data_IF_623586453121
#
_entry.id   IF_623586453121
#
_cell.length_a   1.000
_cell.length_b   1.000
_cell.length_c   1.000
_cell.angle_alpha   90.00
_cell.angle_beta   90.00
_cell.angle_gamma   90.00
#
_symmetry.space_group_name_H-M   'P 1'
#
loop_
_entity.id
_entity.type
_entity.pdbx_description
1 polymer ?
#
# COMPACT_ATOMS: atom_id res chain seq x y z
N UNK A 1 -1.21 1.82 27.08
CA UNK A 1 -2.22 2.02 26.31
C UNK A 1 -3.35 3.20 26.38
N UNK A 2 -3.71 2.98 24.94
CA UNK A 2 -4.99 4.77 24.91
C UNK A 2 -6.46 4.49 24.72
N UNK A 3 -6.92 4.04 25.42
CA UNK A 3 -8.40 4.11 25.72
C UNK A 3 -9.11 4.95 24.18
N UNK A 4 -9.54 5.60 23.40
CA UNK A 4 -9.92 6.27 22.77
C UNK A 4 -11.01 5.66 22.14
N UNK A 5 -12.07 6.04 22.05
CA UNK A 5 -13.56 5.35 21.53
C UNK A 5 -14.33 4.27 22.15
N UNK A 6 -14.78 4.43 23.18
CA UNK A 6 -15.88 3.21 23.61
C UNK A 6 -16.85 3.28 22.74
N UNK A 7 -16.95 2.00 22.27
CA UNK A 7 -18.34 1.67 21.70
C UNK A 7 -19.00 0.84 22.33
N UNK A 8 -20.81 1.42 21.87
CA UNK A 8 -21.47 -0.03 22.04
C UNK A 8 -21.84 -0.91 21.68
N UNK A 9 -22.85 -1.95 21.89
CA UNK A 9 -22.80 -3.18 21.40
C UNK A 9 -23.41 -3.14 20.09
N UNK A 10 -23.79 -2.09 19.54
CA UNK A 10 -24.72 -1.66 18.39
C UNK A 10 -23.39 -1.10 17.26
N UNK A 11 -22.98 -0.42 17.73
CA UNK A 11 -21.54 0.04 17.22
C UNK A 11 -20.47 -0.37 16.94
N UNK A 12 -20.39 -1.79 17.69
CA UNK A 12 -19.52 -2.62 17.38
C UNK A 12 -19.13 -3.32 16.24
N UNK A 13 -20.66 -3.54 15.67
CA UNK A 13 -21.13 -4.41 14.33
C UNK A 13 -20.67 -3.54 13.25
N UNK A 14 -20.55 -2.41 13.35
CA UNK A 14 -20.66 -1.16 12.04
C UNK A 14 -19.19 -0.69 11.80
N UNK A 15 -18.74 0.14 13.45
CA UNK A 15 -17.78 0.94 13.05
C UNK A 15 -16.40 0.50 12.53
N UNK A 16 -15.87 -0.65 13.05
CA UNK A 16 -14.60 -1.54 12.45
C UNK A 16 -15.30 -1.73 10.93
N UNK A 17 -13.39 -2.12 10.18
CA UNK A 17 -13.84 -2.97 9.44
C UNK A 17 -13.52 -4.39 9.61
N UNK A 18 -14.83 -5.23 9.67
CA UNK A 18 -15.55 -6.69 10.33
C UNK A 18 -14.08 -7.37 9.52
N UNK A 19 -13.28 -8.27 10.45
CA UNK A 19 -13.15 -9.89 10.33
C UNK A 19 -11.29 -9.24 9.74
N UNK A 20 -10.94 -8.48 10.25
CA UNK A 20 -9.50 -8.06 9.70
C UNK A 20 -8.53 -8.92 10.13
N UNK A 21 -8.44 -9.19 11.74
CA UNK A 21 -7.73 -10.33 11.68
C UNK A 21 -7.67 -11.64 11.30
N UNK A 22 -9.10 -11.78 11.05
CA UNK A 22 -9.08 -13.42 10.37
C UNK A 22 -8.73 -13.46 8.66
N UNK A 23 -8.84 -12.40 8.48
CA UNK A 23 -7.81 -12.22 6.81
C UNK A 23 -6.86 -12.02 7.49
N UNK A 24 -5.79 -11.37 7.69
CA UNK A 24 -4.51 -11.15 8.24
C UNK A 24 -4.21 -12.54 8.94
N UNK A 25 -4.62 -13.26 9.52
CA UNK A 25 -4.57 -14.74 9.64
C UNK A 25 -4.09 -15.50 8.64
N UNK A 26 -5.40 -15.70 7.97
CA UNK A 26 -5.23 -16.12 6.34
C UNK A 26 -4.48 -15.79 5.97
N UNK A 27 -4.12 -14.43 5.11
CA UNK A 27 -2.54 -14.06 4.80
C UNK A 27 -1.74 -14.61 4.90
N UNK A 28 -1.48 -14.74 6.06
CA UNK A 28 0.07 -15.25 6.68
C UNK A 28 0.15 -16.95 7.04
N UNK A 29 -1.30 -17.54 6.60
CA UNK A 29 -0.91 -18.67 6.19
C UNK A 29 -0.64 -19.08 4.89
N UNK A 30 -1.52 -17.92 3.70
CA UNK A 30 -0.62 -18.11 2.91
C UNK A 30 1.04 -17.78 1.99
N UNK A 31 1.24 -17.23 2.58
CA UNK A 31 2.40 -16.44 3.08
C UNK A 31 3.72 -17.33 3.54
N UNK A 32 3.44 -18.44 3.87
CA UNK A 32 4.10 -19.73 4.77
C UNK A 32 3.95 -20.87 3.69
N UNK A 33 2.83 -21.42 3.28
CA UNK A 33 2.47 -22.43 2.27
C UNK A 33 2.35 -22.29 0.88
N UNK A 34 2.84 -21.29 0.38
CA UNK A 34 2.07 -20.92 -1.37
C UNK A 34 3.82 -20.82 -1.83
N UNK A 35 3.71 -21.72 -2.86
CA UNK A 35 5.15 -21.98 -3.26
C UNK A 35 5.31 -20.31 -4.21
N UNK A 36 4.06 -19.94 -5.01
CA UNK A 36 4.42 -17.98 -5.23
C UNK A 36 3.87 -17.34 -4.11
N UNK A 37 4.11 -17.06 -3.37
CA UNK A 37 3.18 -16.45 -1.50
C UNK A 37 3.16 -14.99 -2.50
N UNK A 38 3.42 -13.90 -3.18
CA UNK A 38 2.88 -12.76 -3.91
C UNK A 38 1.48 -12.87 -4.23
N UNK A 39 1.89 -13.88 -5.74
CA UNK A 39 0.97 -14.28 -6.70
C UNK A 39 -0.76 -14.41 -6.17
N UNK A 40 -0.59 -15.29 -5.09
CA UNK A 40 -1.13 -16.10 -4.26
C UNK A 40 -2.07 -15.04 -3.29
N UNK A 41 -1.23 -14.07 -2.71
CA UNK A 41 -1.97 -13.19 -1.83
C UNK A 41 -2.37 -11.94 -2.65
N UNK A 42 -2.03 -11.77 -3.66
CA UNK A 42 -2.30 -10.55 -4.70
C UNK A 42 -3.73 -11.32 -5.32
N UNK A 43 -4.18 -12.68 -5.54
CA UNK A 43 -5.37 -13.58 -6.13
C UNK A 43 -6.69 -13.27 -5.03
N UNK A 44 -6.06 -13.66 -3.81
CA UNK A 44 -7.11 -13.94 -2.49
C UNK A 44 -7.63 -12.23 -2.31
N UNK A 45 -6.69 -11.11 -2.46
CA UNK A 45 -7.41 -10.07 -2.41
C UNK A 45 -7.54 -9.14 -3.21
N UNK A 46 -7.80 -9.63 -4.69
CA UNK A 46 -8.25 -8.82 -5.64
C UNK A 46 -6.37 -7.41 -5.83
N UNK A 47 -5.55 -7.77 -5.47
CA UNK A 47 -4.42 -7.18 -5.44
C UNK A 47 -3.79 -7.01 -6.51
N UNK A 48 -3.16 -5.69 -7.30
CA UNK A 48 -1.94 -5.67 -8.80
C UNK A 48 -0.43 -5.96 -8.02
N UNK A 49 0.12 -6.20 -8.58
CA UNK A 49 1.58 -6.16 -8.67
C UNK A 49 2.06 -5.06 -9.74
N UNK A 50 2.08 -3.71 -8.61
CA UNK A 50 2.46 -2.00 -9.69
C UNK A 50 3.83 -2.02 -10.19
N UNK A 51 4.80 -3.05 -8.99
CA UNK A 51 6.49 -2.85 -9.85
C UNK A 51 7.51 -3.97 -9.17
N UNK A 52 8.43 -4.46 -10.02
CA UNK A 52 9.97 -5.52 -9.64
C UNK A 52 10.58 -4.27 -9.57
N UNK A 53 11.72 -4.14 -8.60
CA UNK A 53 12.24 -3.48 -8.60
C UNK A 53 13.37 -3.07 -7.49
N UNK A 54 14.66 -2.60 -7.85
CA UNK A 54 15.79 -2.06 -6.77
C UNK A 54 15.02 -0.35 -6.44
N UNK A 55 15.38 -0.44 -5.20
CA UNK A 55 15.52 0.90 -4.53
C UNK A 55 16.81 1.63 -4.66
N UNK A 56 16.86 2.75 -5.22
CA UNK A 56 17.84 3.66 -6.22
C UNK A 56 18.21 4.40 -5.07
N UNK A 57 17.18 5.37 -4.29
CA UNK A 57 17.00 6.21 -3.42
C UNK A 57 16.20 6.01 -2.65
N UNK A 58 16.03 6.26 -1.12
CA UNK A 58 15.39 6.06 -0.32
C UNK A 58 15.66 7.99 0.85
N UNK A 59 14.93 8.71 1.10
CA UNK A 59 14.91 9.80 1.84
C UNK A 59 13.74 9.94 2.77
N UNK A 60 14.64 9.84 3.65
CA UNK A 60 13.59 9.95 5.29
C UNK A 60 13.88 11.46 6.46
N UNK A 61 12.72 11.80 6.26
CA UNK A 61 12.17 12.70 7.70
C UNK A 61 11.37 12.61 8.56
N UNK A 62 12.21 12.80 9.69
CA UNK A 62 11.12 13.01 10.70
C UNK A 62 10.75 14.32 11.47
N UNK A 63 9.37 14.58 11.25
CA UNK A 63 8.92 15.74 11.56
C UNK A 63 7.25 15.74 12.43
N UNK A 64 7.00 16.19 13.49
CA UNK A 64 5.67 16.20 14.04
C UNK A 64 5.19 14.63 14.30
N UNK A 65 6.20 13.92 14.75
CA UNK A 65 6.05 12.45 15.40
C UNK A 65 5.28 11.43 13.98
N UNK A 66 5.52 11.84 12.94
CA UNK A 66 5.38 10.86 12.00
C UNK A 66 6.70 11.26 11.01
N UNK A 67 7.22 9.84 10.20
CA UNK A 67 7.85 9.68 9.63
C UNK A 67 7.68 9.73 7.67
N UNK A 68 8.56 10.32 7.33
CA UNK A 68 8.16 11.20 6.01
C UNK A 68 9.14 9.75 4.87
N UNK A 69 8.73 9.23 4.30
CA UNK A 69 9.79 8.57 3.28
C UNK A 69 9.26 9.33 2.04
N UNK A 70 10.34 9.08 1.25
CA UNK A 70 9.95 9.05 -0.50
C UNK A 70 11.69 8.46 -1.02
N UNK A 71 10.84 7.34 -2.29
CA UNK A 71 11.22 6.75 -2.08
C UNK A 71 11.60 6.51 -3.99
N UNK A 72 12.79 6.20 -4.52
CA UNK A 72 13.06 5.81 -6.03
C UNK A 72 13.39 4.13 -6.44
N UNK A 73 12.35 3.65 -7.30
CA UNK A 73 13.40 2.15 -7.68
C UNK A 73 13.30 2.17 -8.89
N UNK A 74 14.17 1.59 -9.80
CA UNK A 74 14.46 1.29 -10.61
C UNK A 74 13.76 0.05 -11.11
N UNK A 75 13.27 -0.14 -12.34
CA UNK A 75 12.67 -1.73 -12.47
C UNK A 75 13.57 -3.07 -12.78
N UNK A 76 13.06 -3.95 -12.54
CA UNK A 76 13.39 -5.18 -12.50
C UNK A 76 12.70 -6.02 -13.52
N UNK A 77 12.91 -7.25 -14.35
CA UNK A 77 12.13 -8.56 -14.82
C UNK A 77 10.64 -6.79 -16.04
N UNK A 78 9.23 -7.72 -15.27
CA UNK A 78 8.44 -6.85 -15.86
C UNK A 78 8.66 -5.40 -15.98
N UNK A 79 9.55 -5.11 -15.04
CA UNK A 79 9.28 -3.44 -14.88
C UNK A 79 10.73 -3.03 -15.31
N UNK A 80 11.58 -3.47 -16.25
CA UNK A 80 12.98 -2.81 -16.72
C UNK A 80 12.28 -1.89 -17.65
N UNK A 81 13.53 -0.97 -17.50
CA UNK A 81 13.29 0.36 -18.06
C UNK A 81 12.21 1.52 -17.61
N UNK A 82 11.61 1.33 -16.62
CA UNK A 82 10.46 1.93 -15.64
C UNK A 82 11.14 2.63 -14.07
N UNK A 83 10.62 3.45 -13.51
CA UNK A 83 10.72 4.12 -12.86
C UNK A 83 9.44 4.06 -11.33
N UNK A 84 9.81 3.79 -10.51
CA UNK A 84 8.77 3.75 -9.16
C UNK A 84 8.96 4.85 -8.61
N UNK A 85 8.45 5.33 -7.94
CA UNK A 85 8.44 6.74 -7.01
C UNK A 85 7.01 6.40 -5.88
N UNK A 86 7.74 6.40 -4.67
CA UNK A 86 6.91 6.16 -3.53
C UNK A 86 6.58 7.34 -2.76
N UNK A 87 5.70 8.01 -2.40
CA UNK A 87 5.72 9.04 -1.03
C UNK A 87 5.18 7.77 0.52
N UNK A 88 5.59 8.28 1.54
CA UNK A 88 5.09 7.24 2.59
C UNK A 88 5.13 8.32 3.75
N UNK A 89 4.25 8.05 5.00
CA UNK A 89 4.06 8.89 5.66
C UNK A 89 3.51 7.60 6.81
N UNK A 90 4.75 7.30 7.58
CA UNK A 90 4.83 5.62 8.27
C UNK A 90 4.24 4.78 7.36
N UNK A 91 3.14 4.91 6.54
CA UNK A 91 2.89 4.02 5.35
C UNK A 91 3.09 4.35 3.96
N UNK A 92 2.97 3.69 2.96
CA UNK A 92 3.11 3.84 1.59
C UNK A 92 1.88 4.56 1.22
N UNK A 93 1.76 6.32 0.58
CA UNK A 93 0.06 6.65 0.72
C UNK A 93 0.37 7.06 -0.88
N UNK A 94 1.27 6.66 -1.56
CA UNK A 94 1.05 7.49 -3.23
C UNK A 94 2.62 6.46 -3.67
N UNK A 95 2.18 6.07 -4.87
CA UNK A 95 2.96 5.21 -6.13
C UNK A 95 2.61 6.11 -7.64
N UNK A 96 3.92 6.16 -8.02
CA UNK A 96 3.81 6.75 -9.57
C UNK A 96 4.74 5.86 -10.46
N UNK A 97 4.31 5.53 -11.30
CA UNK A 97 5.58 4.73 -12.33
C UNK A 97 5.53 5.89 -13.45
N UNK A 98 7.11 5.79 -13.68
CA UNK A 98 7.26 6.73 -14.87
C UNK A 98 6.28 7.94 -14.92
N UNK A 99 6.26 8.57 -13.81
CA UNK A 99 5.34 9.85 -13.69
C UNK A 99 4.30 9.74 -13.44
N UNK A 100 3.12 8.77 -13.55
CA UNK A 100 2.04 8.42 -13.72
C UNK A 100 1.18 7.92 -12.07
N UNK A 101 0.29 8.24 -12.06
CA UNK A 101 -0.60 7.59 -11.37
C UNK A 101 -0.52 6.36 -10.57
N UNK A 102 -0.06 5.40 -10.39
CA UNK A 102 0.06 4.03 -10.01
C UNK A 102 -0.75 3.80 -8.84
N UNK A 103 -1.11 3.70 -7.73
CA UNK A 103 -1.85 3.63 -6.79
C UNK A 103 -1.76 5.02 -5.78
N UNK A 104 -2.91 5.53 -5.23
CA UNK A 104 -2.78 5.83 -3.94
C UNK A 104 -4.14 5.56 -2.68
N UNK A 105 -3.73 6.31 -1.47
CA UNK A 105 -4.57 5.84 -0.51
C UNK A 105 -5.92 6.59 -0.72
N UNK A 106 -6.95 5.98 -0.35
CA UNK A 106 -7.19 4.66 0.71
C UNK A 106 -6.45 3.49 -0.04
N UNK A 107 -6.48 2.67 -1.05
CA UNK A 107 -5.98 2.10 -1.37
C UNK A 107 -4.10 1.71 -1.14
N UNK A 108 -4.73 0.15 -0.63
CA UNK A 108 -3.41 -0.23 0.20
C UNK A 108 -2.15 -0.14 -0.59
N UNK A 109 -1.31 0.28 -0.06
CA UNK A 109 0.17 0.17 -1.26
C UNK A 109 0.90 -0.62 -0.47
N UNK A 110 2.10 -1.56 -0.77
CA UNK A 110 2.82 -2.33 -0.11
C UNK A 110 3.95 -2.74 -0.55
N UNK A 111 5.21 -2.46 0.09
CA UNK A 111 6.70 -2.97 -0.72
C UNK A 111 6.70 -4.33 0.39
N UNK A 112 6.94 -5.29 -0.53
CA UNK A 112 7.14 -6.63 -0.18
C UNK A 112 8.54 -7.10 -0.26
N UNK A 113 8.98 -8.22 0.20
CA UNK A 113 10.20 -8.99 0.07
C UNK A 113 9.98 -9.82 -1.21
N UNK A 114 10.85 -9.95 -1.82
CA UNK A 114 10.40 -10.70 -3.65
C UNK A 114 10.29 -11.96 -3.42
N UNK A 115 10.97 -12.59 -2.86
CA UNK A 115 10.56 -14.15 -2.30
C UNK A 115 9.82 -14.64 -1.42
N UNK A 116 9.91 -13.80 -0.19
CA UNK A 116 8.69 -14.02 0.92
C UNK A 116 7.43 -13.71 1.03
N UNK A 117 7.40 -12.84 0.17
CA UNK A 117 6.06 -11.62 0.31
C UNK A 117 5.68 -10.92 1.61
N UNK A 118 6.84 -11.14 2.51
CA UNK A 118 6.58 -10.14 3.80
C UNK A 118 6.76 -9.18 3.21
N UNK A 119 5.60 -7.67 3.64
CA UNK A 119 5.47 -6.89 4.17
C UNK A 119 7.08 -6.15 4.51
N UNK A 120 7.54 -4.64 4.25
CA UNK A 120 8.69 -4.27 4.66
C UNK A 120 8.27 -2.50 4.85
N UNK A 121 8.12 -2.42 5.98
CA UNK A 121 7.46 -0.88 5.97
C UNK A 121 8.53 0.23 5.50
N UNK A 122 8.01 1.01 5.33
CA UNK A 122 8.94 1.71 4.55
C UNK A 122 10.09 3.05 5.09
N UNK A 123 9.68 2.80 6.60
CA UNK A 123 11.08 3.18 7.25
C UNK A 123 12.33 2.68 7.62
N UNK A 124 12.08 1.11 7.20
CA UNK A 124 12.89 -0.21 6.94
C UNK A 124 13.80 -0.45 5.09
N UNK A 125 13.19 0.73 4.55
CA UNK A 125 13.64 0.71 3.18
C UNK A 125 14.70 1.06 3.18
N UNK A 126 15.70 0.75 2.28
CA UNK A 126 16.96 1.29 2.13
C UNK A 126 17.91 0.86 0.54
N UNK A 127 18.52 2.20 0.07
CA UNK A 127 19.09 2.14 -1.28
C UNK A 127 19.77 0.69 -1.36
N UNK A 128 19.63 -0.39 -2.66
CA UNK A 128 20.01 -1.52 -3.15
C UNK A 128 19.13 -2.61 -2.49
N UNK A 129 18.12 -2.40 -1.83
CA UNK A 129 16.96 -3.22 -1.64
C UNK A 129 16.38 -3.90 -2.90
N UNK A 130 15.88 -4.86 -3.49
CA UNK A 130 15.19 -5.46 -3.87
C UNK A 130 13.95 -5.70 -3.31
N UNK A 131 13.01 -4.59 -4.22
CA UNK A 131 11.47 -4.88 -3.57
C UNK A 131 10.50 -5.39 -4.85
N UNK A 132 9.06 -6.01 -4.39
CA UNK A 132 7.92 -5.88 -4.96
C UNK A 132 7.16 -4.68 -4.83
N UNK A 133 6.43 -4.52 -5.32
CA UNK A 133 5.44 -3.57 -4.68
C UNK A 133 4.30 -3.98 -5.31
N UNK A 134 3.24 -4.32 -4.23
CA UNK A 134 1.71 -4.29 -4.52
C UNK A 134 1.01 -3.47 -3.81
N UNK A 135 -0.19 -3.50 -4.56
CA UNK A 135 -1.30 -2.65 -4.32
C UNK A 135 -2.70 -3.49 -3.91
N UNK A 136 -3.80 -3.10 -3.12
CA UNK A 136 -4.72 -3.63 -2.82
C UNK A 136 -5.82 -2.39 -2.93
N UNK A 137 -7.16 -3.22 -3.19
CA UNK A 137 -8.48 -2.18 -2.88
C UNK A 137 -8.19 -1.82 -1.40
N UNK A 138 -9.13 -0.81 -1.24
CA UNK A 138 -9.08 -0.10 0.36
C UNK A 138 -10.88 -1.25 0.91
N UNK A 139 -11.10 -1.33 1.84
CA UNK A 139 -12.19 -1.68 2.01
C UNK A 139 -13.62 -0.47 1.84
N UNK A 140 -14.70 -0.84 1.40
CA UNK A 140 -15.39 -0.35 0.85
C UNK A 140 -15.86 1.27 1.74
N UNK A 141 -15.95 1.04 3.36
CA UNK A 141 -16.06 1.90 4.05
C UNK A 141 -14.94 3.50 4.09
N UNK A 142 -13.93 3.26 3.36
CA UNK A 142 -12.90 4.32 3.07
C UNK A 142 -12.99 4.57 1.79
N UNK A 143 -13.98 4.07 0.57
CA UNK A 143 -14.09 4.31 -0.62
C UNK A 143 -15.58 5.44 -0.74
N UNK A 144 -16.32 5.38 0.25
CA UNK A 144 -17.52 6.30 0.42
C UNK A 144 -17.00 7.78 0.24
N UNK A 145 -17.68 9.15 -0.21
CA UNK A 145 -17.37 10.55 0.02
C UNK A 145 -16.81 10.95 1.60
N UNK A 146 -17.57 10.42 2.20
CA UNK A 146 -16.97 10.67 3.80
C UNK A 146 -15.77 10.21 4.22
N UNK A 147 -15.09 8.63 3.49
CA UNK A 147 -13.94 8.34 3.94
C UNK A 147 -12.90 8.92 2.99
N UNK A 148 -13.46 9.40 1.96
CA UNK A 148 -12.83 10.07 0.58
C UNK A 148 -12.17 11.51 1.10
N UNK A 149 -13.00 12.03 1.74
CA UNK A 149 -12.78 13.56 2.16
C UNK A 149 -11.76 13.50 3.32
N UNK A 150 -11.92 12.37 4.63
CA UNK A 150 -10.85 12.05 5.08
C UNK A 150 -9.11 11.89 4.57
N UNK A 151 -9.45 11.26 3.81
CA UNK A 151 -8.42 11.02 3.20
C UNK A 151 -7.49 12.33 2.48
N UNK A 152 -8.43 12.70 2.15
CA UNK A 152 -8.16 14.10 0.62
C UNK A 152 -7.50 14.83 2.45
N UNK A 153 -8.11 14.91 3.15
CA UNK A 153 -7.13 15.65 4.35
C UNK A 153 -5.65 15.21 4.65
N UNK A 154 -5.63 13.91 4.92
CA UNK A 154 -4.75 13.21 5.25
C UNK A 154 -3.47 13.44 3.75
N UNK A 155 -3.68 13.35 2.86
CA UNK A 155 -2.67 13.63 1.87
C UNK A 155 -2.36 14.82 1.86
N UNK A 156 -3.26 15.37 1.77
CA UNK A 156 -2.80 16.86 1.75
C UNK A 156 -1.80 17.66 2.68
N UNK A 157 -1.68 17.24 3.87
CA UNK A 157 -0.90 17.36 5.47
C UNK A 157 0.01 15.87 4.77
N UNK A 158 -0.08 15.48 3.71
CA UNK A 158 1.55 14.76 3.75
C UNK A 158 1.83 15.33 2.31
N UNK A 159 1.28 16.05 1.53
CA UNK A 159 2.15 16.97 0.42
C UNK A 159 1.78 16.39 -0.70
N UNK A 160 0.79 15.58 -1.10
CA UNK A 160 0.10 14.81 -2.08
C UNK A 160 -1.38 15.15 -2.72
N UNK A 161 -0.96 16.02 -3.88
CA UNK A 161 -1.95 16.55 -4.19
C UNK A 161 -2.93 16.08 -5.48
N UNK A 162 -2.29 14.47 -5.53
CA UNK A 162 -3.07 13.51 -6.67
C UNK A 162 -4.69 13.21 -6.07
N UNK A 163 -5.71 13.03 -7.30
CA UNK A 163 -6.81 12.61 -6.84
C UNK A 163 -7.05 11.25 -6.94
N UNK A 164 -7.83 11.00 -6.05
CA UNK A 164 -8.37 9.48 -6.00
C UNK A 164 -9.13 8.81 -6.82
N UNK A 165 -8.07 7.65 -7.34
CA UNK A 165 -8.85 6.95 -8.42
C UNK A 165 -8.44 5.62 -8.08
N UNK A 166 -9.61 4.61 -8.08
CA UNK A 166 -9.53 3.51 -7.31
C UNK A 166 -8.91 2.52 -8.62
N UNK A 167 -7.91 1.71 -7.63
CA UNK A 167 -6.92 0.85 -7.84
C UNK A 167 -7.26 0.37 -9.53
N UNK A 168 -8.58 -0.25 -9.02
CA UNK A 168 -9.05 -1.32 -10.02
C UNK A 168 -9.07 -0.59 -11.42
N UNK A 169 -9.29 0.98 -11.48
CA UNK A 169 -9.88 1.39 -12.91
C UNK A 169 -8.57 2.43 -13.29
N UNK A 170 -7.13 2.05 -12.45
CA UNK A 170 -6.10 2.37 -13.00
C UNK A 170 -5.23 1.53 -14.00
N UNK A 171 -5.65 0.11 -13.52
CA UNK A 171 -4.88 -1.00 -13.94
C UNK A 171 -6.22 -1.79 -14.93
N UNK A 172 -7.36 -1.55 -15.44
CA UNK A 172 -8.09 -2.29 -16.28
C UNK A 172 -7.37 -2.45 -17.62
N UNK A 173 -6.50 -2.28 -17.94
CA UNK A 173 -5.55 -2.84 -19.36
C UNK A 173 -4.18 -3.58 -19.12
N UNK A 174 -4.02 -3.59 -18.33
CA UNK A 174 -2.59 -4.55 -17.99
C UNK A 174 -2.51 -5.72 -18.18
N UNK A 175 -4.04 -6.76 -18.58
CA UNK A 175 -3.91 -8.29 -17.94
C UNK A 175 -3.93 -8.44 -20.03
N UNK A 176 -3.26 -8.16 -20.62
CA UNK A 176 -3.49 -8.59 -21.76
C UNK A 176 -2.00 -9.36 -21.81
#
# INVERSE_FOLDING_TARGET
YTARRILNGCQVKTSPIQLSLSKSMRIGRLLRTAIDPISTVLSELGGFRLFDGIVNNSEQKTEGGFTFVNMTLVGKHRSAGSKLELKAKNEVLLAKKDGKLAAIAPDIITPLHPETGKCITAEKIEAGQELVVAAFPAPRKWRTDSGLELWKETLKGSKILEEYIPLEQLHLHNDS
#
